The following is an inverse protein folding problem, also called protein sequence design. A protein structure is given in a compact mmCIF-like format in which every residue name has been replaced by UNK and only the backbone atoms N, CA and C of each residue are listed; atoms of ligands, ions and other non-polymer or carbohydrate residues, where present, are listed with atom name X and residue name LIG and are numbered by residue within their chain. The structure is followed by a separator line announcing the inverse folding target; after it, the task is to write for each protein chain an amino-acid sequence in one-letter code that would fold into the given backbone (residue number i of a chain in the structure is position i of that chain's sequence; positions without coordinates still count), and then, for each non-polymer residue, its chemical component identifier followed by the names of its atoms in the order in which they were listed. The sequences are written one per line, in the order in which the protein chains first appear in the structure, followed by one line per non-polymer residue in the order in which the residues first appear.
data_IF_937153965590
#
_entry.id   IF_937153965590
#
_cell.length_a   1.000
_cell.length_b   1.000
_cell.length_c   1.000
_cell.angle_alpha   90.00
_cell.angle_beta   90.00
_cell.angle_gamma   90.00
#
_symmetry.space_group_name_H-M   'P 1'
#
loop_
_entity.id
_entity.type
_entity.pdbx_description
1 polymer ?
#
# COMPACT_ATOMS: atom_id res chain seq x y z
N UNK A 1 -76.30 -126.13 0.80
CA UNK A 1 -76.68 -124.75 0.93
C UNK A 1 -76.67 -124.14 1.93
N UNK A 2 -75.34 -123.51 2.17
CA UNK A 2 -75.45 -122.53 3.17
C UNK A 2 -76.53 -121.51 2.87
N UNK A 3 -77.38 -121.37 4.33
CA UNK A 3 -78.86 -120.86 4.09
C UNK A 3 -78.43 -119.32 4.29
N UNK A 4 -79.51 -118.53 3.67
CA UNK A 4 -79.24 -117.69 3.43
C UNK A 4 -79.19 -116.33 5.11
N UNK A 5 -79.80 -117.21 5.89
CA UNK A 5 -79.75 -117.15 7.45
C UNK A 5 -77.84 -116.88 7.69
N UNK A 6 -77.20 -118.16 7.51
CA UNK A 6 -75.97 -117.85 7.84
C UNK A 6 -75.10 -116.48 7.52
N UNK A 7 -75.03 -116.04 5.97
CA UNK A 7 -74.83 -115.13 5.55
C UNK A 7 -74.86 -113.88 5.79
N UNK A 8 -76.20 -113.62 6.29
CA UNK A 8 -76.85 -112.51 6.65
C UNK A 8 -76.40 -112.80 8.15
N UNK A 9 -76.19 -113.42 9.03
CA UNK A 9 -75.55 -113.48 10.64
C UNK A 9 -74.00 -112.95 10.18
N UNK A 10 -72.96 -114.26 9.12
CA UNK A 10 -71.55 -113.78 8.53
C UNK A 10 -71.58 -112.17 8.36
N UNK A 11 -72.69 -111.57 7.36
CA UNK A 11 -72.34 -110.22 7.31
C UNK A 11 -72.55 -109.06 8.75
N UNK A 12 -73.13 -109.57 9.25
CA UNK A 12 -73.49 -108.91 10.77
C UNK A 12 -72.30 -109.08 11.82
N UNK A 13 -71.95 -110.08 12.02
CA UNK A 13 -70.56 -110.17 12.62
C UNK A 13 -69.72 -109.78 11.96
N UNK A 14 -69.44 -109.58 10.52
CA UNK A 14 -68.02 -108.86 9.85
C UNK A 14 -68.47 -107.46 10.07
N UNK A 15 -70.20 -106.91 10.41
CA UNK A 15 -70.12 -105.62 10.09
C UNK A 15 -70.27 -105.13 11.83
N UNK A 16 -70.51 -105.88 12.52
CA UNK A 16 -70.58 -105.83 14.17
C UNK A 16 -68.77 -106.10 14.79
N UNK A 17 -68.62 -107.00 13.86
CA UNK A 17 -66.59 -107.13 14.57
C UNK A 17 -66.15 -105.81 13.59
N UNK A 18 -66.32 -104.95 12.94
CA UNK A 18 -65.81 -103.98 12.80
C UNK A 18 -65.42 -103.08 13.93
N UNK A 19 -64.47 -102.80 14.79
CA UNK A 19 -64.30 -102.22 16.30
C UNK A 19 -64.71 -100.84 15.47
N UNK A 20 -65.30 -100.03 16.66
CA UNK A 20 -65.67 -98.74 16.82
C UNK A 20 -64.56 -97.89 16.78
N UNK A 21 -63.02 -98.30 16.85
CA UNK A 21 -61.87 -97.73 16.62
C UNK A 21 -61.47 -96.93 15.64
N UNK A 22 -61.94 -97.38 14.09
CA UNK A 22 -62.25 -96.44 13.07
C UNK A 22 -62.57 -95.29 13.32
N UNK A 23 -63.98 -94.95 13.61
CA UNK A 23 -64.48 -93.60 13.93
C UNK A 23 -63.70 -92.76 14.68
N UNK A 24 -63.12 -93.34 16.00
CA UNK A 24 -62.22 -92.78 17.09
C UNK A 24 -60.83 -92.10 16.72
N UNK A 25 -60.31 -93.30 16.19
CA UNK A 25 -59.33 -92.88 15.31
C UNK A 25 -58.94 -91.67 13.90
N UNK A 26 -59.64 -91.87 13.35
CA UNK A 26 -60.25 -90.18 12.31
C UNK A 26 -60.37 -89.47 13.00
N UNK A 27 -61.18 -89.36 14.33
CA UNK A 27 -61.70 -88.11 14.83
C UNK A 27 -60.69 -87.42 15.40
N UNK A 28 -59.57 -88.11 16.61
CA UNK A 28 -58.78 -87.51 16.98
C UNK A 28 -57.74 -87.43 16.03
N UNK A 29 -57.21 -87.72 14.64
CA UNK A 29 -56.37 -87.46 13.48
C UNK A 29 -56.84 -85.86 13.30
N UNK A 30 -57.94 -86.02 13.00
CA UNK A 30 -58.66 -84.61 12.33
C UNK A 30 -58.75 -83.68 13.07
N UNK A 31 -58.22 -83.73 14.54
CA UNK A 31 -58.67 -82.84 15.85
C UNK A 31 -57.16 -82.45 15.75
N UNK A 32 -56.35 -83.19 15.73
CA UNK A 32 -54.57 -83.31 15.60
C UNK A 32 -54.02 -82.03 14.51
N UNK A 33 -54.71 -82.51 13.01
CA UNK A 33 -54.53 -81.70 11.68
C UNK A 33 -55.15 -80.44 12.21
N UNK A 34 -56.22 -80.71 12.58
CA UNK A 34 -56.91 -78.99 13.20
C UNK A 34 -55.94 -78.07 13.72
N UNK A 35 -55.05 -78.65 15.23
CA UNK A 35 -54.30 -77.84 15.36
C UNK A 35 -53.19 -77.34 15.37
N UNK A 36 -52.66 -78.50 13.98
CA UNK A 36 -51.41 -78.56 13.18
C UNK A 36 -51.72 -77.15 12.27
N UNK A 37 -53.01 -77.14 11.65
CA UNK A 37 -53.34 -75.47 10.59
C UNK A 37 -53.47 -74.27 11.41
N UNK A 38 -53.41 -74.72 12.67
CA UNK A 38 -54.05 -73.45 13.72
C UNK A 38 -52.28 -73.04 13.64
N UNK A 39 -51.63 -73.71 14.32
CA UNK A 39 -50.61 -73.62 14.61
C UNK A 39 -49.49 -73.13 13.32
N UNK A 40 -49.47 -73.59 12.38
CA UNK A 40 -49.24 -72.88 10.79
C UNK A 40 -49.66 -72.00 10.83
N UNK A 41 -50.61 -71.46 10.65
CA UNK A 41 -51.05 -70.20 10.19
C UNK A 41 -50.91 -69.27 11.45
N UNK A 42 -50.31 -69.53 12.85
CA UNK A 42 -50.19 -68.68 13.56
C UNK A 42 -48.53 -68.12 12.86
N UNK A 43 -47.66 -69.28 12.89
CA UNK A 43 -46.19 -69.36 12.21
C UNK A 43 -46.34 -68.41 11.36
N UNK A 44 -47.05 -68.55 10.36
CA UNK A 44 -46.92 -67.59 8.92
C UNK A 44 -47.66 -66.33 9.37
N UNK A 45 -48.50 -65.89 9.61
CA UNK A 45 -48.68 -64.24 10.70
C UNK A 45 -47.54 -63.78 11.18
N UNK A 46 -46.95 -64.79 12.45
CA UNK A 46 -45.27 -63.99 12.80
C UNK A 46 -44.30 -64.25 11.86
N UNK A 47 -44.24 -64.76 10.15
CA UNK A 47 -43.38 -64.97 9.44
C UNK A 47 -43.77 -63.24 8.79
N UNK A 48 -44.80 -63.14 8.46
CA UNK A 48 -45.53 -61.79 7.68
C UNK A 48 -45.11 -60.58 8.54
N UNK A 49 -45.45 -60.52 9.71
CA UNK A 49 -45.34 -59.45 10.45
C UNK A 49 -43.78 -59.34 10.64
N UNK A 50 -43.07 -60.26 10.72
CA UNK A 50 -41.18 -60.07 10.54
C UNK A 50 -41.10 -59.32 9.37
N UNK A 51 -41.51 -60.24 8.02
CA UNK A 51 -40.92 -59.60 6.75
C UNK A 51 -41.19 -57.90 6.89
N UNK A 52 -42.82 -57.59 7.19
CA UNK A 52 -42.82 -55.98 7.20
C UNK A 52 -41.93 -55.03 8.16
N UNK A 53 -41.57 -55.73 9.46
CA UNK A 53 -40.35 -54.90 10.07
C UNK A 53 -39.42 -54.89 9.15
N UNK A 54 -38.86 -56.13 8.86
CA UNK A 54 -37.12 -55.99 7.53
C UNK A 54 -37.70 -54.89 7.01
N UNK A 55 -38.66 -54.89 6.41
CA UNK A 55 -38.88 -53.77 5.11
C UNK A 55 -38.79 -52.88 5.56
N UNK A 56 -39.88 -51.95 6.75
CA UNK A 56 -39.57 -51.00 7.17
C UNK A 56 -38.31 -50.71 7.72
N UNK A 57 -37.54 -51.03 8.40
CA UNK A 57 -35.91 -51.50 9.14
C UNK A 57 -35.01 -51.41 8.08
N UNK A 58 -35.34 -51.55 6.64
CA UNK A 58 -34.63 -51.61 5.05
C UNK A 58 -34.75 -49.79 5.31
N UNK A 59 -36.08 -49.64 5.42
CA UNK A 59 -36.30 -48.58 4.25
C UNK A 59 -36.05 -46.80 5.47
N UNK A 60 -35.31 -47.56 6.81
CA UNK A 60 -35.10 -46.41 7.83
C UNK A 60 -33.74 -46.04 7.30
N UNK A 61 -33.29 -47.24 7.29
CA UNK A 61 -31.40 -47.89 6.80
C UNK A 61 -31.38 -46.73 5.63
N UNK A 62 -31.96 -47.19 4.88
CA UNK A 62 -32.08 -46.37 3.42
C UNK A 62 -32.01 -44.61 3.80
N UNK A 63 -33.51 -43.88 4.40
CA UNK A 63 -33.20 -42.97 4.75
C UNK A 63 -31.98 -42.05 4.96
N UNK A 64 -31.54 -42.81 6.32
CA UNK A 64 -30.18 -43.01 7.26
C UNK A 64 -29.11 -42.58 6.67
N UNK A 65 -28.88 -43.65 5.39
CA UNK A 65 -27.45 -43.18 4.74
C UNK A 65 -28.26 -42.02 3.64
N UNK A 66 -29.10 -41.72 3.28
CA UNK A 66 -29.20 -40.48 2.65
C UNK A 66 -28.86 -39.08 3.70
N UNK A 67 -29.70 -39.00 4.35
CA UNK A 67 -29.06 -38.43 5.55
C UNK A 67 -27.36 -37.81 5.47
N UNK A 68 -26.97 -39.19 6.21
CA UNK A 68 -25.92 -39.10 6.20
C UNK A 68 -24.82 -38.38 4.61
N UNK A 69 -25.03 -39.04 3.58
CA UNK A 69 -24.57 -38.45 2.51
C UNK A 69 -24.68 -37.00 2.28
N UNK A 70 -26.16 -36.46 2.54
CA UNK A 70 -26.19 -34.89 2.57
C UNK A 70 -25.13 -33.88 3.71
N UNK A 71 -24.99 -34.85 5.07
CA UNK A 71 -24.52 -34.03 5.51
C UNK A 71 -22.60 -34.40 5.71
N UNK A 72 -22.56 -35.27 4.63
CA UNK A 72 -21.23 -35.33 4.43
C UNK A 72 -20.75 -34.48 3.36
N UNK A 73 -21.92 -34.12 2.51
CA UNK A 73 -21.69 -33.15 1.16
C UNK A 73 -21.65 -31.19 1.79
N UNK A 74 -22.31 -31.16 3.09
CA UNK A 74 -22.50 -30.01 3.73
C UNK A 74 -20.80 -29.91 4.44
N UNK A 75 -20.76 -30.68 4.88
CA UNK A 75 -18.94 -30.93 5.56
C UNK A 75 -17.90 -30.31 4.88
N UNK A 76 -18.21 -30.76 3.54
CA UNK A 76 -17.10 -30.98 2.35
C UNK A 76 -16.99 -29.22 1.99
N UNK A 77 -18.40 -28.91 1.86
CA UNK A 77 -18.77 -27.49 1.62
C UNK A 77 -18.07 -26.46 2.76
N UNK A 78 -18.51 -26.81 4.07
CA UNK A 78 -17.58 -25.71 5.14
C UNK A 78 -16.30 -25.80 5.06
N UNK A 79 -15.89 -27.21 4.62
CA UNK A 79 -14.12 -27.51 4.54
C UNK A 79 -13.78 -26.22 3.83
N UNK A 80 -13.95 -26.23 2.09
CA UNK A 80 -14.00 -25.11 1.20
C UNK A 80 -14.01 -23.79 1.48
N UNK A 81 -14.92 -23.26 2.27
CA UNK A 81 -15.02 -22.19 2.58
C UNK A 81 -14.23 -21.80 4.02
N UNK A 82 -13.67 -22.72 4.75
CA UNK A 82 -13.02 -22.31 5.47
C UNK A 82 -11.34 -22.25 5.01
N UNK A 83 -11.47 -22.97 3.95
CA UNK A 83 -9.37 -23.00 2.65
C UNK A 83 -9.83 -21.47 2.31
N UNK A 84 -10.84 -20.90 1.99
CA UNK A 84 -10.67 -19.57 1.50
C UNK A 84 -10.88 -18.71 2.39
N UNK A 85 -11.51 -18.51 3.12
CA UNK A 85 -11.12 -17.58 4.76
C UNK A 85 -9.94 -18.15 4.98
N UNK A 86 -9.04 -18.81 5.15
CA UNK A 86 -7.97 -18.69 5.38
C UNK A 86 -7.25 -18.58 4.63
N UNK A 87 -7.26 -18.33 3.51
CA UNK A 87 -6.47 -18.18 2.19
C UNK A 87 -6.55 -15.98 1.99
N UNK A 88 -7.80 -15.79 2.50
CA UNK A 88 -8.15 -14.47 2.15
C UNK A 88 -7.68 -13.43 3.90
N UNK A 89 -7.72 -13.95 4.93
CA UNK A 89 -6.91 -13.75 6.00
C UNK A 89 -5.57 -13.38 6.05
N UNK A 90 -4.36 -15.06 5.28
CA UNK A 90 -3.47 -14.61 4.77
C UNK A 90 -3.29 -13.45 3.74
N UNK A 91 -3.92 -13.04 2.71
CA UNK A 91 -3.67 -12.24 2.10
C UNK A 91 -4.05 -10.88 2.26
N UNK A 92 -4.62 -10.21 3.85
CA UNK A 92 -5.11 -9.40 4.57
C UNK A 92 -4.26 -8.96 5.27
N UNK A 93 -3.30 -10.06 5.82
CA UNK A 93 -2.18 -10.01 6.89
C UNK A 93 -0.76 -9.39 6.39
N UNK A 94 -0.67 -10.07 4.70
CA UNK A 94 0.53 -9.69 3.75
C UNK A 94 0.13 -8.13 3.31
N UNK A 95 -1.01 -7.87 3.05
CA UNK A 95 -1.06 -6.46 2.35
C UNK A 95 -0.98 -5.17 4.52
N UNK A 96 -1.13 -5.73 5.41
CA UNK A 96 -1.15 -5.16 6.30
C UNK A 96 0.14 -4.53 6.73
N UNK A 97 0.95 -5.88 6.60
CA UNK A 97 2.26 -5.87 7.00
C UNK A 97 3.05 -4.97 5.71
N UNK A 98 2.61 -4.73 4.40
CA UNK A 98 3.06 -4.00 3.38
C UNK A 98 2.47 -2.30 3.82
N UNK A 99 1.48 -2.84 3.66
CA UNK A 99 0.98 -1.40 4.53
C UNK A 99 1.94 -0.58 5.69
N UNK A 100 2.03 -1.47 6.60
CA UNK A 100 2.71 -0.90 7.71
C UNK A 100 4.34 -0.44 7.21
N UNK A 101 4.58 -1.26 6.85
CA UNK A 101 5.74 -1.17 5.99
C UNK A 101 6.06 0.53 5.31
N UNK A 102 5.28 0.78 4.73
CA UNK A 102 4.99 1.92 3.83
C UNK A 102 4.93 2.96 4.92
N UNK A 103 3.99 2.98 6.18
CA UNK A 103 3.88 4.41 6.92
C UNK A 103 4.70 4.24 7.88
N UNK A 104 6.14 3.58 7.81
CA UNK A 104 6.76 3.94 8.83
C UNK A 104 7.80 4.87 8.61
N UNK A 105 7.67 6.11 9.62
CA UNK A 105 8.12 7.31 9.61
C UNK A 105 9.78 6.71 10.18
N UNK A 106 10.39 7.66 9.28
CA UNK A 106 11.83 7.08 9.56
C UNK A 106 12.01 8.77 10.50
N UNK A 107 12.88 8.78 11.90
CA UNK A 107 13.08 9.49 12.32
C UNK A 107 14.35 9.24 12.50
N UNK A 108 15.34 10.60 12.00
CA UNK A 108 16.86 10.79 11.55
C UNK A 108 17.18 12.20 12.51
N UNK A 109 17.81 11.83 13.43
CA UNK A 109 18.50 12.54 14.05
C UNK A 109 19.59 13.42 13.68
N UNK A 110 19.58 14.97 13.45
CA UNK A 110 20.00 15.36 12.18
C UNK A 110 21.15 16.28 12.78
N UNK A 111 20.83 16.67 14.07
CA UNK A 111 22.22 17.38 15.24
C UNK A 111 21.39 17.22 16.39
N UNK A 112 22.76 17.20 17.13
CA UNK A 112 22.50 17.44 18.60
C UNK A 112 24.08 17.50 19.45
N UNK A 113 23.70 18.29 20.49
CA UNK A 113 24.95 19.01 21.06
C UNK A 113 24.89 20.36 21.53
N UNK A 114 25.57 21.15 20.97
CA UNK A 114 26.44 22.31 21.76
C UNK A 114 26.42 23.35 20.31
N UNK A 115 25.53 24.00 20.12
CA UNK A 115 25.95 25.37 19.04
C UNK A 115 26.20 26.82 19.74
N UNK A 116 27.52 26.84 19.51
CA UNK A 116 27.84 28.59 19.68
C UNK A 116 27.34 29.65 18.33
N UNK A 117 26.37 30.37 19.31
CA UNK A 117 25.94 31.42 18.20
C UNK A 117 27.31 32.66 18.65
N UNK A 118 27.85 33.06 17.93
CA UNK A 118 28.58 34.13 17.58
C UNK A 118 27.86 35.25 17.95
N UNK A 119 28.58 36.53 18.32
CA UNK A 119 28.00 37.74 18.70
C UNK A 119 29.10 39.26 17.77
N UNK A 120 28.11 39.74 17.20
CA UNK A 120 26.56 39.28 16.84
C UNK A 120 26.49 38.14 15.43
N UNK A 121 25.88 37.50 15.43
CA UNK A 121 25.95 36.38 14.48
C UNK A 121 25.00 35.34 14.85
N UNK A 122 24.71 34.23 13.94
CA UNK A 122 24.00 33.26 13.63
C UNK A 122 25.31 31.68 13.44
N UNK A 123 24.10 30.74 13.58
CA UNK A 123 25.15 29.96 13.17
C UNK A 123 23.58 28.58 12.80
N UNK A 124 24.19 27.53 12.16
CA UNK A 124 23.04 26.68 11.49
C UNK A 124 23.60 25.82 11.33
N UNK A 125 22.50 24.53 11.33
CA UNK A 125 22.64 23.18 10.71
C UNK A 125 21.63 23.26 9.09
N UNK A 126 22.44 22.38 8.69
CA UNK A 126 21.79 21.88 7.32
C UNK A 126 21.90 20.77 6.96
N UNK A 127 20.28 20.39 6.24
CA UNK A 127 19.80 19.04 6.17
C UNK A 127 19.21 18.68 4.83
N UNK A 128 18.92 17.49 4.31
CA UNK A 128 18.19 17.35 3.54
C UNK A 128 16.79 16.34 3.95
N UNK A 129 15.96 16.75 2.99
CA UNK A 129 14.69 16.29 3.42
C UNK A 129 14.20 15.65 1.95
N UNK A 130 14.11 13.96 2.41
CA UNK A 130 13.66 13.21 1.11
C UNK A 130 12.35 13.32 0.06
N UNK A 131 12.28 13.01 -0.80
CA UNK A 131 11.32 13.07 -2.01
C UNK A 131 10.54 11.82 -1.39
N UNK A 132 9.51 12.05 -1.92
CA UNK A 132 7.70 11.14 -1.82
C UNK A 132 7.55 10.69 0.13
N UNK A 133 8.05 12.04 0.91
CA UNK A 133 7.55 12.23 2.26
C UNK A 133 6.73 12.97 2.43
N UNK A 134 5.78 13.19 3.88
CA UNK A 134 5.40 14.33 4.51
C UNK A 134 6.60 14.52 5.57
N UNK A 135 8.04 15.68 5.80
CA UNK A 135 8.13 15.52 7.04
C UNK A 135 7.89 17.00 7.94
N UNK A 136 8.24 17.02 9.11
CA UNK A 136 8.66 17.70 10.17
C UNK A 136 9.94 17.49 10.28
N UNK A 137 10.13 18.74 11.64
CA UNK A 137 11.40 18.83 12.04
C UNK A 137 10.74 19.25 13.87
N UNK A 138 11.23 17.48 14.33
CA UNK A 138 11.45 18.09 15.94
C UNK A 138 12.41 18.53 16.35
N UNK A 139 12.55 20.28 17.16
CA UNK A 139 13.43 20.34 17.44
C UNK A 139 13.27 20.78 19.20
N UNK A 140 14.33 20.70 20.06
CA UNK A 140 14.40 20.95 21.33
C UNK A 140 15.73 21.86 21.27
N UNK A 141 15.37 23.18 21.68
CA UNK A 141 16.53 24.18 22.08
C UNK A 141 16.85 24.64 23.21
N UNK A 142 17.65 24.82 24.12
CA UNK A 142 17.85 25.59 25.28
C UNK A 142 19.09 26.64 25.22
N UNK A 143 18.93 27.61 26.08
CA UNK A 143 20.28 28.16 26.32
C UNK A 143 20.62 27.36 27.69
N UNK A 144 22.14 27.54 27.23
CA UNK A 144 22.91 27.07 28.61
C UNK A 144 23.52 28.33 29.31
N UNK A 145 22.91 29.61 29.20
CA UNK A 145 22.94 30.61 29.87
C UNK A 145 21.80 30.69 31.07
N UNK A 146 22.09 30.55 32.13
CA UNK A 146 21.25 30.67 33.19
C UNK A 146 20.62 32.15 33.22
N UNK A 147 21.41 33.33 32.64
CA UNK A 147 20.78 34.82 32.24
C UNK A 147 19.88 34.83 31.33
N UNK A 148 18.69 35.12 32.07
CA UNK A 148 17.24 35.52 31.16
C UNK A 148 17.06 36.59 30.30
N UNK A 149 18.37 37.45 29.90
CA UNK A 149 18.40 38.40 29.33
C UNK A 149 18.96 37.89 28.14
N UNK A 150 19.72 36.82 27.80
CA UNK A 150 19.85 36.29 26.45
C UNK A 150 19.09 35.72 25.35
N UNK A 151 17.85 35.76 24.72
CA UNK A 151 16.89 35.07 23.75
C UNK A 151 17.84 34.96 22.97
N UNK A 152 17.50 34.23 22.18
CA UNK A 152 17.51 33.65 20.42
C UNK A 152 16.49 33.33 20.28
N UNK A 153 16.58 33.29 18.74
CA UNK A 153 15.41 33.38 17.73
C UNK A 153 16.08 31.68 16.76
N UNK A 154 15.36 31.23 16.48
CA UNK A 154 15.17 30.05 15.50
C UNK A 154 14.81 29.81 14.31
N UNK A 155 15.17 29.53 13.07
CA UNK A 155 14.48 29.88 11.72
C UNK A 155 14.73 28.44 11.37
N UNK A 156 13.63 28.20 10.29
CA UNK A 156 13.37 27.42 9.32
C UNK A 156 13.37 28.02 8.30
N UNK A 157 14.80 27.49 7.32
CA UNK A 157 14.59 28.40 5.99
C UNK A 157 15.35 27.63 5.02
N UNK A 158 14.42 27.95 3.86
CA UNK A 158 14.93 26.95 2.71
C UNK A 158 16.61 27.41 2.36
N UNK A 159 16.52 27.46 0.31
CA UNK A 159 18.45 27.81 0.40
C UNK A 159 17.80 29.44 -0.14
N UNK A 160 16.84 29.62 -0.89
CA UNK A 160 16.61 31.27 -0.89
C UNK A 160 16.13 32.15 0.02
N UNK A 161 15.93 32.12 1.10
CA UNK A 161 15.80 32.34 2.74
C UNK A 161 16.42 32.35 3.24
N UNK A 162 18.14 31.25 2.96
CA UNK A 162 18.80 31.13 3.55
C UNK A 162 19.44 32.15 3.10
N UNK A 163 19.91 32.21 2.02
CA UNK A 163 21.07 33.24 1.22
C UNK A 163 20.53 34.60 1.65
N UNK A 164 19.31 35.25 1.51
CA UNK A 164 18.39 36.40 2.37
C UNK A 164 18.94 36.88 3.93
N UNK A 165 18.73 35.32 4.58
CA UNK A 165 19.22 35.41 5.69
C UNK A 165 20.59 35.67 6.31
N UNK A 166 21.18 35.25 5.48
CA UNK A 166 22.94 35.65 5.46
C UNK A 166 23.30 37.05 4.82
N UNK A 167 21.90 37.64 4.27
CA UNK A 167 22.73 38.82 4.06
C UNK A 167 21.89 40.21 4.99
N UNK A 168 21.49 39.71 6.12
CA UNK A 168 20.70 40.23 6.91
C UNK A 168 19.30 40.54 7.64
N UNK A 169 18.71 39.82 6.23
CA UNK A 169 17.13 39.74 5.70
C UNK A 169 16.70 38.92 6.46
N UNK A 170 16.06 39.06 8.06
CA UNK A 170 15.54 38.11 8.74
C UNK A 170 13.72 37.74 8.68
N UNK A 171 13.29 38.64 7.73
CA UNK A 171 11.90 38.61 7.71
C UNK A 171 11.42 37.59 6.88
N UNK A 172 12.20 36.83 5.90
CA UNK A 172 11.50 36.06 4.77
C UNK A 172 11.94 34.66 5.29
N UNK A 173 11.48 34.20 5.67
CA UNK A 173 11.59 32.79 6.53
C UNK A 173 10.32 32.12 6.48
N UNK A 174 10.59 30.80 6.21
CA UNK A 174 9.78 29.41 6.06
C UNK A 174 9.02 29.28 8.06
N UNK A 175 9.39 29.40 8.97
CA UNK A 175 9.41 29.61 10.40
C UNK A 175 10.28 30.18 10.73
N UNK A 176 9.74 31.44 12.00
CA UNK A 176 10.70 31.78 12.62
C UNK A 176 10.41 31.51 14.46
N UNK A 177 10.71 31.49 15.11
CA UNK A 177 10.54 31.47 16.53
C UNK A 177 9.94 32.46 17.17
N UNK A 178 9.73 33.30 17.88
CA UNK A 178 9.36 34.43 19.29
C UNK A 178 10.82 33.70 19.56
N UNK A 179 11.53 35.60 19.78
CA UNK A 179 12.54 35.56 21.35
C UNK A 179 12.59 34.30 22.49
N UNK A 180 13.45 33.18 22.41
CA UNK A 180 12.90 32.25 23.54
C UNK A 180 14.18 31.97 24.33
N UNK A 181 14.05 31.37 25.16
CA UNK A 181 15.27 30.69 26.07
C UNK A 181 15.36 29.33 26.38
N UNK A 182 14.14 29.03 25.78
CA UNK A 182 14.17 27.32 25.24
C UNK A 182 12.88 26.85 24.55
N UNK A 183 12.77 26.35 23.85
CA UNK A 183 11.56 25.77 22.77
C UNK A 183 11.46 24.19 22.78
N UNK A 184 10.33 23.83 22.93
CA UNK A 184 10.43 22.37 22.61
C UNK A 184 9.56 22.15 21.37
N UNK A 185 9.64 22.33 19.98
CA UNK A 185 8.06 22.24 18.93
C UNK A 185 8.71 21.46 18.06
N UNK A 186 7.16 21.29 16.91
CA UNK A 186 7.39 20.60 16.14
C UNK A 186 7.39 21.34 14.56
N UNK A 187 8.29 21.22 13.86
CA UNK A 187 7.62 22.58 12.94
C UNK A 187 7.66 21.74 11.44
N UNK A 188 6.66 21.62 10.64
CA UNK A 188 6.37 21.26 9.54
C UNK A 188 7.18 21.34 8.23
N UNK A 189 7.94 21.15 7.52
CA UNK A 189 8.82 20.92 6.27
C UNK A 189 7.95 21.03 5.05
N UNK A 190 7.74 22.18 4.09
CA UNK A 190 6.45 22.00 3.43
C UNK A 190 7.00 21.42 1.89
N UNK A 191 7.92 21.63 1.63
CA UNK A 191 8.80 20.52 0.35
C UNK A 191 10.15 19.89 0.52
N UNK A 192 10.54 18.36 -0.12
CA UNK A 192 11.49 17.85 -0.10
C UNK A 192 12.82 19.09 -0.62
N UNK A 193 13.86 18.20 -0.60
CA UNK A 193 14.88 18.69 -0.79
C UNK A 193 15.76 19.65 0.54
N UNK A 194 16.93 20.97 0.28
CA UNK A 194 18.40 21.05 0.94
C UNK A 194 17.10 22.37 2.28
N UNK A 195 17.46 21.93 3.11
CA UNK A 195 17.17 22.94 4.04
C UNK A 195 17.82 23.38 5.35
N UNK A 196 17.66 24.79 5.97
CA UNK A 196 18.93 25.50 7.05
C UNK A 196 17.71 25.42 8.18
N UNK A 197 18.46 24.96 9.55
CA UNK A 197 17.65 25.53 10.79
C UNK A 197 18.77 26.75 11.42
N UNK A 198 18.67 27.41 11.88
CA UNK A 198 19.40 28.78 12.03
C UNK A 198 19.20 29.31 13.48
N UNK A 199 19.74 29.79 13.96
CA UNK A 199 19.96 30.14 15.58
C UNK A 199 20.87 31.40 15.69
N UNK A 200 20.29 32.38 15.89
CA UNK A 200 20.59 33.87 16.03
C UNK A 200 20.33 34.48 17.57
N UNK A 201 21.41 35.18 17.75
CA UNK A 201 20.88 36.61 19.24
C UNK A 201 20.81 37.28 18.63
N UNK A 202 20.11 37.95 19.62
CA UNK A 202 19.32 39.23 19.26
C UNK A 202 20.36 40.85 19.89
N UNK A 203 21.12 39.93 20.92
CA UNK A 203 21.80 40.99 21.48
C UNK A 203 23.43 41.37 21.94
N UNK A 204 23.95 42.17 21.81
CA UNK A 204 25.11 42.88 21.68
C UNK A 204 26.26 42.50 22.36
N UNK A 205 25.95 41.34 23.56
CA UNK A 205 27.47 41.21 24.67
C UNK A 205 27.43 39.69 24.45
N UNK A 206 28.20 38.68 24.26
CA UNK A 206 28.68 37.54 24.67
C UNK A 206 28.12 36.33 24.30
N UNK A 207 28.10 36.01 22.92
CA UNK A 207 28.12 35.17 22.04
C UNK A 207 27.01 34.31 22.94
N UNK A 208 25.97 33.30 22.26
CA UNK A 208 25.23 32.46 23.24
C UNK A 208 25.52 30.77 22.79
N UNK A 209 25.65 30.05 23.92
CA UNK A 209 25.48 28.40 23.70
C UNK A 209 24.12 28.36 23.74
N UNK A 210 23.55 27.32 23.04
CA UNK A 210 22.64 26.23 22.42
C UNK A 210 22.76 25.10 22.79
N UNK A 211 22.13 24.33 23.62
CA UNK A 211 21.72 22.95 23.37
C UNK A 211 20.79 22.89 22.73
N UNK A 212 20.70 21.98 22.06
CA UNK A 212 19.97 21.52 20.95
C UNK A 212 20.23 19.93 20.60
N UNK A 213 18.47 19.77 20.21
CA UNK A 213 18.49 18.60 19.60
C UNK A 213 17.19 18.68 18.43
N UNK A 214 17.88 17.91 17.45
CA UNK A 214 17.15 18.54 16.13
C UNK A 214 16.67 16.65 15.38
N UNK A 215 15.73 16.98 15.09
CA UNK A 215 14.88 15.28 14.75
C UNK A 215 14.24 15.47 13.55
N UNK A 216 14.76 15.02 12.35
CA UNK A 216 13.75 14.68 10.83
C UNK A 216 13.24 13.78 10.91
N UNK A 217 11.60 14.34 10.78
CA UNK A 217 10.61 13.14 10.80
C UNK A 217 10.39 12.98 9.52
N UNK A 218 10.44 11.81 8.65
CA UNK A 218 9.94 11.32 7.08
C UNK A 218 9.15 10.54 7.10
N UNK A 219 8.12 10.66 6.77
CA UNK A 219 6.72 9.88 6.65
C UNK A 219 6.65 9.65 5.25
N UNK A 220 6.69 8.20 4.42
CA UNK A 220 6.22 7.85 3.38
C UNK A 220 4.89 7.99 3.16
N UNK A 221 4.72 9.07 1.79
CA UNK A 221 3.59 9.61 1.59
C UNK A 221 2.62 8.18 0.88
N UNK A 222 1.51 7.59 1.01
CA UNK A 222 1.03 6.68 0.58
C UNK A 222 0.46 6.85 -0.71
N UNK A 223 0.12 6.00 -1.72
CA UNK A 223 -0.08 6.19 -3.50
C UNK A 223 -0.27 7.79 -3.48
N UNK A 224 0.79 7.84 -4.29
CA UNK A 224 1.10 9.40 -5.10
C UNK A 224 0.42 9.50 -6.57
N UNK A 225 -0.95 10.31 -6.40
CA UNK A 225 -1.43 10.63 -7.22
C UNK A 225 -0.25 11.30 -8.56
N UNK A 226 0.16 11.05 -9.45
CA UNK A 226 1.07 11.57 -10.47
C UNK A 226 0.28 12.57 -11.34
N UNK A 227 0.60 13.62 -11.75
CA UNK A 227 -0.21 14.12 -12.46
C UNK A 227 0.84 14.94 -13.82
N UNK A 228 1.16 14.27 -15.08
CA UNK A 228 2.10 15.09 -15.85
C UNK A 228 0.89 15.65 -16.67
N UNK A 229 2.24 17.23 -16.76
CA UNK A 229 1.60 18.12 -17.65
C UNK A 229 3.14 18.24 -19.08
N UNK A 230 2.46 18.78 -20.27
CA UNK A 230 3.33 19.24 -20.97
C UNK A 230 3.76 20.39 -20.66
N UNK A 231 4.95 21.08 -20.91
CA UNK A 231 5.47 22.16 -20.61
C UNK A 231 6.01 22.66 -21.87
N UNK A 232 6.81 22.60 -22.87
CA UNK A 232 7.01 22.78 -23.82
C UNK A 232 7.02 20.87 -24.72
N UNK A 233 6.98 21.88 -26.51
CA UNK A 233 7.15 20.75 -27.17
C UNK A 233 7.76 21.76 -28.74
N UNK A 234 8.37 21.08 -29.10
CA UNK A 234 8.80 21.95 -30.34
C UNK A 234 10.27 22.79 -30.63
N UNK A 235 10.37 23.45 -31.27
CA UNK A 235 11.79 23.80 -31.92
C UNK A 235 12.11 25.67 -31.06
N UNK A 236 12.96 25.41 -30.85
CA UNK A 236 13.99 26.55 -30.17
C UNK A 236 14.87 27.19 -31.45
N UNK A 237 15.25 28.27 -31.69
CA UNK A 237 15.82 28.95 -32.66
C UNK A 237 16.90 29.42 -31.71
N UNK A 238 18.11 28.94 -31.62
CA UNK A 238 19.05 30.20 -31.33
C UNK A 238 20.50 30.57 -32.18
N UNK A 239 20.35 31.58 -32.27
CA UNK A 239 20.58 32.90 -33.20
C UNK A 239 22.14 33.05 -32.37
N UNK A 240 23.27 33.46 -32.66
CA UNK A 240 24.36 34.03 -32.48
C UNK A 240 24.90 33.93 -30.90
N UNK A 241 26.33 34.23 -31.24
CA UNK A 241 27.26 33.60 -30.16
C UNK A 241 26.65 34.00 -29.09
N UNK A 242 26.60 33.51 -27.98
CA UNK A 242 26.17 33.31 -26.91
C UNK A 242 24.59 33.27 -26.26
N UNK A 243 23.75 32.69 -27.65
CA UNK A 243 22.59 33.19 -27.56
C UNK A 243 21.48 32.13 -26.31
N UNK A 244 20.59 32.21 -25.41
CA UNK A 244 20.03 31.63 -24.82
C UNK A 244 18.78 31.77 -24.72
N UNK A 245 17.99 30.91 -24.92
CA UNK A 245 16.15 31.17 -24.54
C UNK A 245 15.63 30.42 -23.62
N UNK A 246 14.60 30.77 -23.21
CA UNK A 246 14.30 30.90 -21.80
C UNK A 246 12.61 30.04 -22.15
N UNK A 247 11.91 29.29 -21.73
CA UNK A 247 10.91 28.34 -21.37
C UNK A 247 10.57 28.38 -19.69
N UNK A 248 9.67 29.43 -19.39
CA UNK A 248 9.34 29.34 -18.32
C UNK A 248 7.87 28.31 -17.93
N UNK A 249 8.23 28.28 -16.30
CA UNK A 249 7.17 26.91 -16.20
C UNK A 249 6.92 27.28 -14.56
N UNK A 250 5.41 26.65 -14.26
CA UNK A 250 5.44 26.74 -12.65
C UNK A 250 5.28 25.38 -11.62
N UNK A 251 5.88 24.98 -10.55
CA UNK A 251 5.40 23.71 -10.34
C UNK A 251 4.53 24.16 -9.27
N UNK A 252 3.22 23.93 -9.01
CA UNK A 252 2.07 23.90 -7.93
C UNK A 252 2.65 23.68 -6.53
N UNK A 253 1.91 24.73 -5.03
CA UNK A 253 2.22 24.29 -4.09
C UNK A 253 1.20 23.10 -3.66
N UNK A 254 2.12 22.44 -2.60
CA UNK A 254 1.07 21.04 -2.38
C UNK A 254 0.93 20.02 -2.37
N UNK A 255 2.31 19.97 -3.70
CA UNK A 255 2.73 18.70 -4.33
C UNK A 255 3.97 18.37 -2.85
N UNK A 256 4.24 16.54 -3.25
CA UNK A 256 5.40 16.11 -2.77
C UNK A 256 6.48 15.56 -3.15
N UNK A 257 6.38 15.60 -4.76
CA UNK A 257 7.73 15.70 -5.64
C UNK A 257 7.19 16.54 -7.25
N UNK A 258 7.99 16.87 -7.11
CA UNK A 258 8.15 17.04 -9.08
C UNK A 258 9.28 17.06 -9.66
N UNK A 259 9.02 16.60 -10.98
CA UNK A 259 10.65 16.09 -11.78
C UNK A 259 9.64 16.33 -13.42
N UNK A 260 11.14 16.74 -13.85
CA UNK A 260 11.12 16.85 -15.57
C UNK A 260 11.87 16.01 -16.24
N UNK A 261 10.69 15.67 -17.04
CA UNK A 261 11.44 14.69 -17.96
C UNK A 261 11.69 15.94 -18.90
N UNK A 262 12.59 15.52 -19.68
CA UNK A 262 13.94 16.57 -20.64
C UNK A 262 14.29 15.96 -21.40
N UNK A 263 13.51 16.48 -22.62
CA UNK A 263 14.75 16.06 -24.23
C UNK A 263 14.52 16.93 -24.47
N UNK A 264 15.85 16.94 -25.44
CA UNK A 264 16.20 17.81 -26.63
C UNK A 264 17.19 17.24 -27.94
N UNK A 265 17.67 17.92 -29.18
CA UNK A 265 18.13 17.35 -29.98
C UNK A 265 18.37 18.85 -30.92
N UNK A 266 19.82 18.70 -31.18
CA UNK A 266 20.63 19.81 -31.96
C UNK A 266 20.05 19.29 -33.82
N UNK A 267 20.18 19.45 -34.63
CA UNK A 267 20.30 19.36 -35.90
C UNK A 267 21.83 20.04 -36.27
N UNK A 268 22.69 18.98 -36.66
CA UNK A 268 24.20 19.62 -36.77
C UNK A 268 25.29 19.19 -35.95
N UNK A 269 26.22 19.63 -36.47
CA UNK A 269 27.68 19.33 -35.27
C UNK A 269 27.76 20.23 -34.13
N UNK A 270 27.39 20.66 -33.77
CA UNK A 270 27.12 21.18 -32.85
C UNK A 270 26.11 20.82 -31.40
N UNK A 271 26.87 21.18 -30.07
CA UNK A 271 26.11 20.46 -29.12
C UNK A 271 25.94 21.35 -28.38
N UNK A 272 24.65 21.84 -27.97
CA UNK A 272 23.65 22.67 -27.26
C UNK A 272 23.90 22.20 -25.03
N UNK A 273 23.29 23.22 -24.69
CA UNK A 273 22.95 22.83 -23.10
C UNK A 273 22.04 23.60 -22.51
N UNK A 274 21.68 22.71 -21.60
CA UNK A 274 20.54 23.63 -20.68
C UNK A 274 20.91 23.29 -19.68
N UNK A 275 19.94 24.52 -18.64
CA UNK A 275 19.96 24.51 -17.45
C UNK A 275 18.54 24.93 -16.60
N UNK A 276 18.03 24.35 -15.37
CA UNK A 276 16.90 24.31 -15.06
C UNK A 276 17.31 25.54 -13.83
N UNK A 277 16.51 26.92 -13.76
CA UNK A 277 16.84 27.92 -13.11
C UNK A 277 15.57 28.08 -11.85
N UNK A 278 15.90 28.48 -10.65
CA UNK A 278 14.78 28.93 -9.86
C UNK A 278 14.63 30.74 -10.70
N UNK A 279 13.48 31.41 -9.46
CA UNK A 279 13.85 32.46 -9.79
C UNK A 279 14.71 33.62 -9.72
N UNK A 280 15.51 33.68 -8.70
CA UNK A 280 16.33 33.93 -8.16
C UNK A 280 17.62 33.87 -9.50
N UNK A 281 17.97 32.79 -9.66
CA UNK A 281 19.27 32.55 -10.60
C UNK A 281 18.73 32.78 -12.02
N UNK A 282 17.21 32.44 -12.46
CA UNK A 282 16.90 33.47 -13.89
C UNK A 282 16.95 35.09 -13.65
N UNK A 283 16.77 35.77 -12.90
CA UNK A 283 17.22 37.19 -12.68
C UNK A 283 18.97 37.44 -12.50
N UNK A 284 19.51 36.68 -12.09
CA UNK A 284 20.92 36.54 -11.92
C UNK A 284 21.36 36.42 -13.93
N UNK A 285 20.79 35.38 -14.40
CA UNK A 285 21.01 34.85 -15.80
C UNK A 285 20.68 35.94 -16.88
N UNK A 286 19.44 37.03 -16.47
CA UNK A 286 19.44 38.04 -17.47
C UNK A 286 20.09 39.26 -17.38
N UNK A 287 21.19 38.87 -16.41
CA UNK A 287 22.11 40.33 -16.20
C UNK A 287 23.46 40.06 -16.66
N UNK A 288 23.62 38.65 -16.44
CA UNK A 288 25.23 38.42 -16.64
C UNK A 288 25.54 37.80 -17.78
N UNK A 289 26.81 37.81 -18.39
CA UNK A 289 27.04 37.90 -20.04
C UNK A 289 28.08 36.47 -19.67
N UNK A 290 27.20 35.82 -18.57
CA UNK A 290 28.10 34.50 -18.04
C UNK A 290 27.92 33.21 -18.77
N UNK A 291 27.02 32.84 -20.16
CA UNK A 291 27.29 31.87 -21.16
C UNK A 291 27.67 32.36 -22.33
N UNK A 292 28.16 33.63 -22.67
CA UNK A 292 29.13 34.20 -23.01
C UNK A 292 30.99 33.93 -22.97
N UNK A 293 31.02 33.60 -21.15
CA UNK A 293 32.46 33.30 -21.20
C UNK A 293 32.35 31.58 -20.12
N UNK A 294 30.97 30.95 -20.47
CA UNK A 294 31.13 29.24 -20.23
C UNK A 294 31.04 29.83 -18.54
N UNK A 295 30.29 30.36 -18.01
CA UNK A 295 30.31 30.14 -16.29
C UNK A 295 28.88 30.06 -16.45
N UNK A 296 28.67 29.01 -15.37
CA UNK A 296 27.64 28.36 -15.44
C UNK A 296 27.15 27.98 -13.60
N UNK A 297 27.54 28.82 -12.82
CA UNK A 297 27.57 28.10 -11.49
C UNK A 297 26.40 28.22 -10.60
N UNK A 298 25.75 29.18 -11.09
CA UNK A 298 24.40 29.29 -10.18
C UNK A 298 23.14 28.81 -10.78
N UNK A 299 23.06 27.58 -11.40
CA UNK A 299 22.15 26.67 -12.10
C UNK A 299 21.76 25.96 -11.19
N UNK A 300 20.42 25.65 -10.81
CA UNK A 300 20.02 24.65 -9.75
C UNK A 300 20.32 23.44 -10.42
N UNK A 301 20.27 23.16 -12.18
CA UNK A 301 20.76 22.13 -12.63
C UNK A 301 21.58 22.15 -13.79
N UNK A 302 22.15 21.54 -13.76
CA UNK A 302 23.17 21.65 -16.03
C UNK A 302 23.41 20.19 -16.61
N UNK A 303 22.72 20.68 -17.83
CA UNK A 303 23.34 19.54 -18.53
C UNK A 303 24.86 19.84 -19.29
N UNK A 304 25.29 18.32 -19.52
CA UNK A 304 26.53 18.39 -20.53
C UNK A 304 26.43 18.98 -21.69
N UNK A 305 27.51 19.32 -22.44
CA UNK A 305 27.28 19.85 -23.51
C UNK A 305 27.26 18.84 -24.62
N UNK A 306 26.13 18.62 -25.29
CA UNK A 306 25.74 17.35 -26.22
C UNK A 306 24.48 17.62 -27.35
N UNK A 307 24.29 16.55 -28.14
CA UNK A 307 23.91 17.00 -29.44
C UNK A 307 22.52 16.29 -28.92
N UNK A 308 22.20 15.72 -28.16
CA UNK A 308 21.21 15.11 -27.60
C UNK A 308 21.10 14.67 -26.14
N UNK A 309 20.25 14.98 -25.77
CA UNK A 309 20.22 14.96 -24.35
C UNK A 309 18.23 14.33 -23.75
N UNK A 310 18.74 13.17 -23.33
CA UNK A 310 17.07 13.01 -22.01
C UNK A 310 17.38 12.66 -20.92
N UNK A 311 16.97 13.36 -19.88
CA UNK A 311 17.46 13.12 -18.28
C UNK A 311 15.87 13.64 -17.44
N UNK A 312 15.56 12.83 -16.56
CA UNK A 312 14.64 12.78 -15.54
C UNK A 312 15.27 14.39 -14.52
N UNK A 313 14.71 15.56 -14.58
CA UNK A 313 15.06 16.28 -13.34
C UNK A 313 14.65 16.75 -12.60
N UNK A 314 15.15 16.79 -11.22
CA UNK A 314 13.73 16.64 -10.11
C UNK A 314 14.13 18.55 -9.70
N UNK A 315 12.78 18.54 -9.47
CA UNK A 315 12.59 20.42 -9.43
C UNK A 315 12.06 20.63 -8.19
N UNK A 316 13.32 21.35 -6.80
CA UNK A 316 13.38 21.30 -5.67
C UNK A 316 11.77 21.69 -5.01
N UNK A 317 11.58 22.78 -5.72
CA UNK A 317 9.83 23.81 -4.56
C UNK A 317 9.24 23.94 -5.54
N UNK A 318 8.44 24.07 -5.02
CA UNK A 318 6.86 24.58 -5.46
C UNK A 318 7.39 26.27 -6.09
N UNK A 319 6.83 26.90 -7.30
CA UNK A 319 7.17 28.53 -7.82
C UNK A 319 7.16 28.31 -9.10
N UNK A 320 7.59 29.28 -9.58
CA UNK A 320 8.37 29.85 -10.71
C UNK A 320 9.47 29.22 -11.41
N UNK A 321 9.90 28.29 -12.43
CA UNK A 321 10.73 27.93 -13.02
C UNK A 321 11.10 28.18 -14.39
N UNK A 322 12.19 28.12 -14.59
CA UNK A 322 12.83 28.89 -16.20
C UNK A 322 13.93 27.68 -16.51
N UNK A 323 13.67 27.22 -17.82
CA UNK A 323 14.34 26.00 -18.69
C UNK A 323 15.32 27.34 -19.50
N UNK A 324 16.55 27.28 -19.46
CA UNK A 324 17.49 28.09 -20.13
C UNK A 324 18.36 26.95 -21.35
N UNK A 325 17.86 26.95 -22.44
CA UNK A 325 18.58 26.75 -23.51
C UNK A 325 19.44 27.36 -24.48
N UNK A 326 20.71 27.40 -24.46
CA UNK A 326 21.93 27.87 -24.37
C UNK A 326 23.31 26.97 -25.54
N UNK A 327 23.46 28.27 -26.45
CA UNK A 327 24.51 27.86 -27.27
C UNK A 327 25.93 28.08 -26.29
N UNK A 328 26.92 27.42 -26.51
CA UNK A 328 28.04 27.21 -25.78
C UNK A 328 28.81 27.93 -26.23
N UNK A 329 30.12 28.95 -25.59
CA UNK A 329 30.95 29.18 -26.58
C UNK A 329 31.82 28.81 -26.96
N UNK A 330 32.34 29.76 -28.18
CA UNK A 330 32.99 29.25 -28.98
C UNK A 330 32.13 28.55 -30.35
N UNK A 331 31.03 28.62 -30.49
CA UNK A 331 30.21 28.44 -31.76
C UNK A 331 29.10 29.67 -32.09
N UNK A 332 29.24 30.17 -33.81
CA UNK A 332 28.89 31.33 -33.92
C UNK A 332 27.73 31.32 -34.87
N UNK A 333 27.54 30.13 -35.71
CA UNK A 333 26.64 30.10 -36.94
C UNK A 333 25.63 30.03 -36.28
N UNK A 334 24.69 29.78 -35.07
CA UNK A 334 23.48 29.63 -34.30
C UNK A 334 22.94 28.28 -34.81
N UNK A 335 21.79 27.84 -34.32
CA UNK A 335 21.45 26.47 -34.51
C UNK A 335 20.00 26.33 -33.96
N UNK A 336 19.30 25.10 -34.50
CA UNK A 336 17.76 24.89 -34.48
C UNK A 336 18.18 23.76 -33.04
N UNK A 337 17.21 23.58 -32.09
CA UNK A 337 17.24 22.53 -31.35
C UNK A 337 16.00 22.56 -31.71
N UNK A 338 14.97 20.81 -31.21
CA UNK A 338 14.16 20.31 -30.98
C UNK A 338 13.89 19.63 -29.49
N UNK A 339 12.76 20.46 -28.86
CA UNK A 339 12.89 20.15 -27.49
C UNK A 339 11.60 19.04 -27.14
N UNK A 340 11.24 18.36 -25.98
CA UNK A 340 9.77 17.65 -25.44
C UNK A 340 10.42 17.91 -24.04
N UNK A 341 9.59 18.71 -23.17
CA UNK A 341 9.69 18.82 -21.66
C UNK A 341 8.30 18.87 -20.86
N UNK A 342 8.20 17.30 -20.07
CA UNK A 342 6.76 17.19 -19.54
C UNK A 342 7.59 17.35 -18.48
N UNK A 343 6.36 17.68 -17.45
CA UNK A 343 6.38 18.13 -15.59
C UNK A 343 5.68 17.10 -15.10
N UNK A 344 6.22 16.47 -14.46
CA UNK A 344 5.55 15.46 -13.23
C UNK A 344 5.24 16.10 -12.24
N UNK A 345 4.34 15.76 -11.56
CA UNK A 345 4.06 16.24 -10.27
C UNK A 345 3.51 15.29 -9.65
N UNK A 346 3.83 15.03 -7.94
CA UNK A 346 3.16 13.47 -7.34
C UNK A 346 2.77 15.25 -6.14
N UNK A 347 1.34 14.21 -5.74
CA UNK A 347 0.33 15.10 -4.47
C UNK A 347 -0.08 14.13 -3.46
#
# INVERSE_FOLDING_TARGET
MVSLLAYKVALFVLLAGIPTSVGTSIYYGQQQDTILNSHISDLSSKLDNANAQVSNLNSQVSTIGNSLGSQSSQISHIQSQNAQLQAQVTQLQAQLLSLSKQKQATATQISSGTIEVPNPGYDYVSFNVSFGVVASLNVTASSGQLSSYYPFIMYLLNGTQYSLFLSGNYGYTTWASMPVYSLTTEVSIPYPGKWYFAFHGEYPTGGISVTETLTLLESPVGQLNSQTSLIASGAINLSGYGAVQYVPFAVPRGIISSSLNLSFSVGGGYGARLAVLDQAQYNVFLTCNWVFYGNYTTTSWLSPIVQSYTAPVTVPHPGNWYLAFMEPPGTGSGFTLTETVKLTVSF
#
